data_IF_310110860183
#
_entry.id   IF_310110860183
#
_cell.length_a   1.000
_cell.length_b   1.000
_cell.length_c   1.000
_cell.angle_alpha   90.00
_cell.angle_beta   90.00
_cell.angle_gamma   90.00
#
_symmetry.space_group_name_H-M   'P 1'
#
loop_
_entity.id
_entity.type
_entity.pdbx_description
1 polymer ?
#
# COMPACT_ATOMS: atom_id res chain seq x y z
N UNK A 1 -13.19 -31.50 -10.25
CA UNK A 1 -11.71 -30.33 -9.82
C UNK A 1 -12.06 -29.49 -10.28
N UNK A 2 -12.37 -28.38 -9.53
CA UNK A 2 -12.22 -26.83 -9.71
C UNK A 2 -11.30 -26.16 -9.29
N UNK A 3 -10.65 -25.43 -10.44
CA UNK A 3 -10.00 -24.29 -10.69
C UNK A 3 -10.42 -23.30 -9.52
N UNK A 4 -10.52 -23.43 -8.93
CA UNK A 4 -10.78 -21.58 -7.18
C UNK A 4 -9.31 -21.49 -7.14
N UNK A 5 -8.54 -21.31 -8.13
CA UNK A 5 -7.53 -20.21 -8.33
C UNK A 5 -7.93 -18.75 -8.51
N UNK A 6 -6.96 -17.72 -7.61
CA UNK A 6 -6.81 -16.65 -7.05
C UNK A 6 -8.40 -15.69 -6.55
N UNK A 7 -7.76 -15.82 -5.15
CA UNK A 7 -9.04 -15.17 -4.36
C UNK A 7 -8.43 -14.27 -4.10
N UNK A 8 -9.53 -12.80 -4.69
CA UNK A 8 -9.70 -11.58 -5.13
C UNK A 8 -9.04 -10.96 -3.35
N UNK A 9 -7.61 -11.15 -2.87
CA UNK A 9 -7.05 -10.55 -1.76
C UNK A 9 -7.08 -9.04 -1.87
N UNK A 10 -7.75 -8.52 -1.50
CA UNK A 10 -7.67 -7.09 -1.11
C UNK A 10 -7.06 -6.90 0.82
N UNK A 11 -6.56 -5.82 0.82
CA UNK A 11 -6.04 -5.75 1.97
C UNK A 11 -6.99 -4.63 2.73
N UNK A 12 -7.43 -5.06 4.01
CA UNK A 12 -8.51 -3.81 4.42
C UNK A 12 -7.39 -3.04 5.44
N UNK A 13 -7.15 -1.61 5.55
CA UNK A 13 -6.65 -0.80 6.29
C UNK A 13 -7.25 0.01 7.04
N UNK A 14 -6.57 0.28 8.25
CA UNK A 14 -7.27 1.19 9.25
C UNK A 14 -8.87 0.42 10.10
N UNK A 15 -9.93 1.12 10.54
CA UNK A 15 -10.04 2.66 10.88
C UNK A 15 -9.28 3.33 11.17
N UNK A 16 -9.02 4.55 11.20
CA UNK A 16 -8.56 5.77 12.13
C UNK A 16 -10.04 6.65 12.46
N UNK A 17 -9.30 6.80 13.55
CA UNK A 17 -10.79 7.98 14.09
C UNK A 17 -11.43 7.28 15.30
N UNK A 18 -12.24 7.99 16.06
CA UNK A 18 -13.04 7.00 17.24
C UNK A 18 -13.61 5.55 17.06
N UNK A 19 -14.00 5.31 18.57
CA UNK A 19 -14.94 3.74 18.78
C UNK A 19 -16.33 4.65 18.65
N UNK A 20 -16.70 5.23 18.52
CA UNK A 20 -18.13 5.36 18.44
C UNK A 20 -18.89 5.44 17.51
N UNK A 21 -19.99 6.01 17.09
CA UNK A 21 -20.88 5.73 16.40
C UNK A 21 -21.36 4.09 15.59
N UNK A 22 -22.10 4.10 14.53
CA UNK A 22 -22.63 2.55 13.91
C UNK A 22 -21.47 2.07 13.08
N UNK A 23 -21.22 0.60 12.65
CA UNK A 23 -20.09 0.46 11.58
C UNK A 23 -21.09 0.38 10.28
N UNK A 24 -20.25 1.03 9.34
CA UNK A 24 -20.60 0.72 8.28
C UNK A 24 -19.75 -0.28 6.90
N UNK A 25 -19.87 -0.23 6.02
CA UNK A 25 -18.98 -0.91 4.94
C UNK A 25 -19.46 -1.21 4.15
N UNK A 26 -18.96 -0.54 2.60
CA UNK A 26 -19.38 -0.43 1.68
C UNK A 26 -19.29 -1.80 0.76
N UNK A 27 -18.44 -2.26 1.19
CA UNK A 27 -17.45 -3.40 0.42
C UNK A 27 -16.60 -3.13 -0.48
N UNK A 28 -16.09 -3.92 -1.32
CA UNK A 28 -14.82 -3.96 -1.90
C UNK A 28 -15.63 -3.78 -3.77
N UNK A 29 -15.21 -2.94 -4.54
CA UNK A 29 -15.63 -2.42 -5.90
C UNK A 29 -14.29 -2.36 -6.95
N UNK A 30 -14.38 -2.19 -8.11
CA UNK A 30 -13.31 -1.95 -9.38
C UNK A 30 -12.53 -0.88 -9.16
N UNK A 31 -13.32 0.33 -8.52
CA UNK A 31 -12.41 1.73 -8.05
C UNK A 31 -13.52 2.73 -7.60
N UNK A 32 -12.88 3.54 -7.30
CA UNK A 32 -13.87 4.83 -6.83
C UNK A 32 -14.15 5.23 -7.81
N UNK A 33 -14.87 6.24 -8.20
CA UNK A 33 -15.26 7.04 -9.35
C UNK A 33 -15.18 8.69 -9.17
N UNK A 34 -15.84 9.02 -7.72
CA UNK A 34 -16.17 10.44 -7.07
C UNK A 34 -16.03 9.81 -5.75
N UNK A 35 -15.39 11.16 -4.95
CA UNK A 35 -16.15 11.07 -3.86
C UNK A 35 -16.83 12.49 -3.23
N UNK A 36 -17.71 12.56 -2.65
CA UNK A 36 -18.19 13.35 -1.96
C UNK A 36 -18.37 14.09 -0.46
N UNK A 37 -17.53 14.83 0.31
CA UNK A 37 -17.30 15.20 1.16
C UNK A 37 -17.97 16.71 1.99
N UNK A 38 -18.55 16.17 2.73
CA UNK A 38 -19.26 17.70 4.11
C UNK A 38 -17.91 17.49 4.91
N UNK A 39 -18.05 18.79 4.98
CA UNK A 39 -16.62 19.11 6.33
C UNK A 39 -16.78 20.32 6.95
N UNK A 40 -16.62 20.71 7.59
CA UNK A 40 -16.36 21.92 8.79
C UNK A 40 -14.99 22.14 9.63
N UNK A 41 -15.28 22.06 10.81
CA UNK A 41 -14.04 21.95 11.93
C UNK A 41 -13.62 20.22 12.10
N UNK A 42 -14.91 19.41 11.26
CA UNK A 42 -14.72 18.31 11.21
C UNK A 42 -14.70 17.64 9.87
N UNK A 43 -15.09 16.09 9.46
CA UNK A 43 -15.52 15.67 8.51
C UNK A 43 -17.13 15.43 8.98
N UNK A 44 -18.35 15.95 8.57
CA UNK A 44 -19.48 15.86 8.90
C UNK A 44 -20.10 14.45 8.25
N UNK A 45 -20.07 14.17 7.03
CA UNK A 45 -20.16 12.85 6.16
C UNK A 45 -19.41 12.72 5.29
N UNK A 46 -19.39 11.75 4.57
CA UNK A 46 -18.70 10.97 3.01
C UNK A 46 -19.63 10.75 2.26
N UNK A 47 -20.24 10.14 0.86
CA UNK A 47 -20.46 9.30 0.09
C UNK A 47 -19.37 8.94 -1.10
N UNK A 48 -19.36 7.74 -1.33
CA UNK A 48 -18.67 7.59 -2.80
C UNK A 48 -20.00 6.97 -3.71
N UNK A 49 -19.19 7.19 -4.81
CA UNK A 49 -19.47 6.83 -6.27
C UNK A 49 -18.18 5.83 -6.65
N UNK A 50 -18.64 4.12 -6.73
CA UNK A 50 -17.83 3.24 -7.08
C UNK A 50 -18.38 2.94 -8.28
N UNK A 51 -17.27 2.53 -9.24
CA UNK A 51 -17.05 1.10 -10.37
C UNK A 51 -17.41 -0.39 -10.13
N UNK A 52 -18.72 -0.65 -10.45
CA UNK A 52 -19.16 -2.11 -10.39
C UNK A 52 -19.10 -3.04 -11.55
N UNK A 53 -18.19 -3.22 -12.16
CA UNK A 53 -18.02 -3.82 -13.32
C UNK A 53 -18.47 -2.89 -14.78
N UNK A 54 -17.87 -1.50 -14.44
CA UNK A 54 -18.33 -0.38 -15.54
C UNK A 54 -19.55 0.12 -15.16
N UNK A 55 -20.48 -0.04 -14.00
CA UNK A 55 -21.74 0.30 -13.63
C UNK A 55 -21.58 1.27 -12.70
N UNK A 56 -21.31 2.17 -12.39
CA UNK A 56 -21.66 3.61 -10.98
C UNK A 56 -22.90 2.53 -10.12
N UNK A 57 -22.42 3.16 -8.83
CA UNK A 57 -23.06 2.51 -7.88
C UNK A 57 -22.73 3.66 -6.90
N UNK A 58 -24.10 4.27 -6.05
CA UNK A 58 -23.57 5.40 -5.19
C UNK A 58 -23.63 4.35 -3.99
N UNK A 59 -22.39 4.83 -2.79
CA UNK A 59 -22.69 4.25 -1.77
C UNK A 59 -23.87 4.89 -0.77
N UNK A 60 -25.01 4.25 0.09
CA UNK A 60 -24.35 5.15 1.28
C UNK A 60 -24.22 6.81 2.26
N UNK A 61 -24.87 7.22 2.50
CA UNK A 61 -23.85 8.48 2.92
C UNK A 61 -23.78 8.25 4.29
N UNK A 62 -22.37 8.59 4.67
CA UNK A 62 -21.96 7.75 5.87
C UNK A 62 -21.82 9.40 6.72
N UNK A 63 -21.96 9.89 8.01
CA UNK A 63 -21.86 10.68 8.79
C UNK A 63 -23.54 11.48 9.12
N UNK A 64 -23.42 12.26 9.47
CA UNK A 64 -24.90 13.39 9.32
C UNK A 64 -25.44 14.20 8.75
N UNK A 65 -26.44 14.98 8.90
CA UNK A 65 -27.17 15.97 7.53
C UNK A 65 -25.89 17.32 7.81
N UNK A 66 -25.15 17.79 8.89
CA UNK A 66 -24.04 18.58 8.98
C UNK A 66 -23.38 18.89 7.56
N UNK A 67 -23.39 19.83 7.39
CA UNK A 67 -22.35 20.38 5.66
C UNK A 67 -22.07 22.37 6.05
N UNK A 68 -20.72 22.58 6.58
CA UNK A 68 -20.92 24.09 6.23
C UNK A 68 -19.77 23.93 5.06
N UNK A 69 -19.58 23.30 4.05
CA UNK A 69 -19.23 23.05 2.89
C UNK A 69 -18.83 21.66 1.96
N UNK A 70 -19.46 21.34 1.24
CA UNK A 70 -19.48 20.26 0.51
C UNK A 70 -18.35 20.55 -0.69
N UNK A 71 -16.87 19.64 -1.17
CA UNK A 71 -16.64 19.21 -2.08
C UNK A 71 -16.79 17.65 -3.05
N UNK A 72 -16.69 17.91 -4.10
CA UNK A 72 -16.94 16.78 -4.97
C UNK A 72 -15.35 16.57 -5.80
N UNK A 73 -14.58 15.57 -5.72
CA UNK A 73 -14.08 14.43 -6.34
C UNK A 73 -14.18 13.67 -7.48
N UNK A 74 -14.04 14.52 -8.33
CA UNK A 74 -14.27 13.84 -9.39
C UNK A 74 -13.07 13.06 -9.84
N UNK A 75 -12.76 12.16 -10.57
CA UNK A 75 -11.52 11.12 -11.02
C UNK A 75 -11.93 10.47 -12.60
N UNK A 76 -10.92 11.08 -13.16
CA UNK A 76 -10.89 10.96 -14.78
C UNK A 76 -10.67 9.55 -15.13
N UNK A 77 -11.75 8.72 -14.25
CA UNK A 77 -11.71 7.21 -14.96
C UNK A 77 -12.05 6.79 -15.88
N UNK A 78 -10.97 5.66 -16.63
CA UNK A 78 -10.25 5.01 -16.10
C UNK A 78 -8.76 5.72 -15.82
N UNK A 79 -8.80 6.23 -16.18
CA UNK A 79 -7.26 6.87 -16.28
C UNK A 79 -6.78 7.10 -14.36
N UNK A 80 -7.47 7.76 -13.96
CA UNK A 80 -7.38 8.22 -12.47
C UNK A 80 -8.29 7.27 -11.52
N UNK A 81 -7.39 7.24 -10.55
CA UNK A 81 -7.74 6.10 -9.24
C UNK A 81 -7.37 6.25 -7.77
N UNK A 82 -8.08 6.21 -6.82
CA UNK A 82 -7.34 6.76 -5.56
C UNK A 82 -6.11 5.91 -5.29
N UNK A 83 -5.27 6.07 -4.85
CA UNK A 83 -4.37 5.35 -4.46
C UNK A 83 -4.08 5.30 -2.80
N UNK A 84 -4.35 6.66 -1.80
CA UNK A 84 -3.74 7.16 -0.38
C UNK A 84 -5.01 7.94 0.08
N UNK A 85 -4.83 7.42 1.03
CA UNK A 85 -5.88 8.77 2.11
C UNK A 85 -4.80 8.78 3.41
N UNK A 86 -4.54 10.03 3.85
CA UNK A 86 -4.60 10.50 5.15
C UNK A 86 -5.02 11.88 5.50
N UNK A 87 -4.88 12.01 6.80
CA UNK A 87 -5.84 13.11 7.73
C UNK A 87 -5.07 12.92 9.09
N UNK A 88 -6.01 13.79 9.75
CA UNK A 88 -6.25 13.94 11.45
C UNK A 88 -7.03 13.37 12.16
N UNK A 89 -7.43 13.25 13.26
CA UNK A 89 -8.12 12.46 14.13
C UNK A 89 -8.04 13.41 15.49
N UNK A 90 -8.64 13.37 16.07
CA UNK A 90 -9.03 14.44 16.94
C UNK A 90 -10.58 14.47 18.13
N UNK A 91 -10.53 14.61 19.28
CA UNK A 91 -11.65 15.28 19.58
C UNK A 91 -12.08 16.79 19.52
N UNK A 92 -13.09 17.43 19.58
CA UNK A 92 -13.27 18.71 19.10
C UNK A 92 -13.36 19.49 20.93
N UNK A 93 -13.53 18.55 22.03
CA UNK A 93 -13.59 19.40 23.22
C UNK A 93 -12.88 18.41 24.44
N UNK A 94 -12.16 18.86 25.27
CA UNK A 94 -12.18 17.73 26.30
C UNK A 94 -12.10 16.60 26.29
N UNK A 95 -12.04 15.41 26.48
CA UNK A 95 -12.52 14.07 27.05
C UNK A 95 -13.91 13.91 26.20
N UNK A 96 -13.99 14.76 24.91
CA UNK A 96 -14.86 14.28 24.27
C UNK A 96 -14.38 12.99 22.95
N UNK A 97 -15.59 12.41 22.05
CA UNK A 97 -15.61 11.38 20.85
C UNK A 97 -14.41 11.74 19.95
N UNK A 98 -13.44 10.98 19.98
CA UNK A 98 -12.12 11.28 18.58
C UNK A 98 -13.72 11.25 17.23
N UNK A 99 -12.89 12.02 16.37
CA UNK A 99 -13.51 12.31 15.46
C UNK A 99 -12.29 12.44 14.30
N UNK A 100 -12.82 12.17 12.49
CA UNK A 100 -11.72 12.72 11.72
C UNK A 100 -12.52 13.79 11.51
N UNK A 101 -10.54 14.80 11.56
CA UNK A 101 -10.97 16.06 11.64
C UNK A 101 -10.87 16.40 10.24
N UNK A 102 -10.20 15.78 9.57
CA UNK A 102 -9.58 16.26 8.18
C UNK A 102 -8.70 14.78 7.30
N UNK A 103 -9.06 15.24 5.98
CA UNK A 103 -8.70 14.10 4.88
C UNK A 103 -8.54 14.50 3.93
N UNK A 104 -7.46 13.71 3.13
CA UNK A 104 -7.03 14.64 2.04
C UNK A 104 -6.80 12.99 1.13
N UNK A 105 -7.13 13.11 0.39
CA UNK A 105 -7.17 11.81 -1.06
C UNK A 105 -6.27 12.37 -1.98
N UNK A 106 -5.51 10.84 -2.46
CA UNK A 106 -4.64 10.99 -3.23
C UNK A 106 -4.91 9.98 -4.79
N UNK A 107 -4.72 10.59 -5.83
CA UNK A 107 -5.22 9.49 -7.06
C UNK A 107 -4.08 9.42 -7.53
N UNK A 108 -3.83 8.30 -8.42
CA UNK A 108 -2.47 8.44 -9.42
C UNK A 108 -1.96 9.49 -10.01
N UNK A 109 -2.13 10.61 -9.93
CA UNK A 109 -1.71 12.07 -10.41
C UNK A 109 -1.94 13.62 -9.90
N UNK A 110 -2.57 13.36 -8.58
CA UNK A 110 -2.84 14.04 -7.65
C UNK A 110 -3.04 14.23 -6.30
N UNK A 111 -3.24 15.14 -5.44
CA UNK A 111 -3.47 15.10 -4.27
C UNK A 111 -4.94 16.31 -4.19
N UNK A 112 -5.77 15.83 -3.74
CA UNK A 112 -7.17 16.21 -3.06
C UNK A 112 -7.33 16.27 -1.19
N UNK A 113 -7.36 18.22 -1.30
CA UNK A 113 -7.86 18.32 -0.13
C UNK A 113 -6.41 18.67 0.54
N UNK A 114 -6.38 19.30 2.00
CA UNK A 114 -7.35 18.93 3.02
C UNK A 114 -9.09 19.50 2.82
N UNK A 115 -9.76 18.39 3.76
CA UNK A 115 -10.81 19.28 3.56
C UNK A 115 -10.96 18.82 5.35
N UNK A 116 -11.15 19.72 6.13
CA UNK A 116 -11.48 19.86 7.00
C UNK A 116 -10.63 20.73 8.10
N UNK A 117 -10.17 20.21 9.30
CA UNK A 117 -9.08 21.02 10.02
C UNK A 117 -7.79 19.96 10.38
N UNK A 118 -6.67 20.15 9.99
CA UNK A 118 -5.48 19.29 10.20
C UNK A 118 -5.14 19.54 11.76
N UNK A 119 -5.96 18.97 12.50
CA UNK A 119 -5.67 19.23 14.43
C UNK A 119 -5.46 17.44 14.84
N UNK A 120 -4.52 17.48 15.29
CA UNK A 120 -4.14 16.38 16.29
C UNK A 120 -3.42 14.46 15.67
N UNK A 121 -3.72 13.73 15.95
CA UNK A 121 -3.17 12.72 15.56
C UNK A 121 -3.13 12.22 14.19
N UNK A 122 -2.20 12.60 13.44
CA UNK A 122 -1.75 12.59 12.04
C UNK A 122 -2.24 10.93 11.78
N UNK A 123 -2.84 10.56 10.50
CA UNK A 123 -2.99 9.09 10.15
C UNK A 123 -2.37 9.29 8.77
N UNK A 124 -2.23 7.95 7.53
CA UNK A 124 -2.10 7.72 6.43
C UNK A 124 -2.03 6.59 6.08
N UNK A 125 -2.10 5.85 4.85
CA UNK A 125 -2.42 4.11 4.37
C UNK A 125 -0.63 4.27 4.41
N UNK A 126 -0.20 2.79 4.92
CA UNK A 126 1.32 2.94 4.63
C UNK A 126 2.21 2.63 3.51
N UNK A 127 1.14 2.00 2.51
CA UNK A 127 1.84 1.45 0.96
C UNK A 127 1.58 2.32 0.07
N UNK A 128 2.87 2.34 -0.46
CA UNK A 128 2.42 2.63 -2.32
C UNK A 128 2.54 1.39 -2.83
N UNK A 129 1.75 1.28 -3.92
CA UNK A 129 1.85 0.43 -5.30
C UNK A 129 0.31 0.05 -4.80
N UNK A 130 -1.22 0.22 -4.26
CA UNK A 130 -2.14 -0.21 -4.41
C UNK A 130 -3.40 0.66 -5.05
N UNK A 131 -4.43 0.19 -5.48
CA UNK A 131 -5.42 1.15 -5.22
C UNK A 131 -6.60 0.89 -4.27
N UNK A 132 -7.44 1.97 -4.33
CA UNK A 132 -8.13 1.86 -3.42
C UNK A 132 -9.43 1.62 -3.87
N UNK A 133 -10.12 0.56 -3.53
CA UNK A 133 -11.17 -0.20 -4.05
C UNK A 133 -12.90 0.11 -3.37
N UNK A 134 -12.78 0.20 -2.19
CA UNK A 134 -13.64 0.45 -1.04
C UNK A 134 -13.25 1.09 0.15
N UNK A 135 -14.30 1.86 0.72
CA UNK A 135 -13.89 2.00 2.17
C UNK A 135 -15.29 1.50 3.40
N UNK A 136 -14.59 1.37 4.80
CA UNK A 136 -15.12 1.04 5.92
C UNK A 136 -15.12 1.97 6.90
N UNK A 137 -16.03 1.73 8.05
CA UNK A 137 -15.21 2.73 9.33
C UNK A 137 -16.59 2.79 10.01
N UNK A 138 -16.79 3.87 10.91
CA UNK A 138 -17.92 4.37 11.69
C UNK A 138 -18.65 5.88 11.84
N UNK A 139 -19.73 5.92 11.70
CA UNK A 139 -20.46 6.99 11.88
C UNK A 139 -21.40 6.96 12.69
N UNK A 140 -22.26 8.71 12.76
CA UNK A 140 -23.00 8.79 14.00
C UNK A 140 -23.61 10.33 13.21
N UNK A 141 -23.36 11.78 14.03
CA UNK A 141 -23.66 13.25 13.48
C UNK A 141 -22.46 13.75 12.76
N UNK A 142 -21.13 12.85 12.69
CA UNK A 142 -20.35 13.39 12.04
C UNK A 142 -19.42 12.04 12.06
N UNK A 143 -18.06 11.79 11.06
CA UNK A 143 -17.56 10.69 10.71
C UNK A 143 -16.85 10.34 11.91
N UNK A 144 -16.93 9.19 12.24
CA UNK A 144 -16.17 8.87 13.77
C UNK A 144 -15.16 8.30 13.18
N UNK A 145 -15.15 7.43 12.47
CA UNK A 145 -13.61 6.83 12.07
C UNK A 145 -13.85 6.26 10.43
N UNK A 146 -12.94 5.97 10.02
CA UNK A 146 -12.36 5.88 8.07
C UNK A 146 -11.54 4.81 7.96
N UNK A 147 -11.71 3.79 7.15
CA UNK A 147 -10.61 2.61 6.36
C UNK A 147 -10.84 2.27 5.12
N UNK A 148 -10.04 1.34 4.18
CA UNK A 148 -9.99 1.49 3.24
C UNK A 148 -9.75 -0.07 3.16
N UNK A 149 -10.55 -0.42 2.07
CA UNK A 149 -10.13 -1.80 0.87
C UNK A 149 -8.70 -1.00 0.21
N UNK A 150 -7.78 -2.03 -0.04
CA UNK A 150 -6.44 -1.85 -1.08
C UNK A 150 -6.61 -2.87 -1.93
N UNK A 151 -6.84 -2.94 -3.10
CA UNK A 151 -6.25 -4.11 -4.34
C UNK A 151 -4.85 -3.38 -4.44
N UNK A 152 -3.31 -4.62 -4.33
CA UNK A 152 -2.43 -4.69 -4.61
C UNK A 152 -2.35 -4.53 -6.19
N UNK A 153 -1.86 -3.32 -7.45
CA UNK A 153 -1.69 -3.30 -8.22
C UNK A 153 -0.47 -4.25 -8.35
N UNK A 154 -0.06 -5.62 -8.68
CA UNK A 154 1.23 -5.85 -9.10
C UNK A 154 1.55 -5.18 -10.12
N UNK A 155 2.66 -5.08 -10.00
CA UNK A 155 3.56 -4.15 -10.39
C UNK A 155 4.05 -5.43 -11.69
N UNK A 156 3.04 -4.79 -12.66
CA UNK A 156 2.92 -5.50 -13.83
C UNK A 156 4.92 -5.67 -14.48
N UNK A 157 5.78 -6.24 -14.53
CA UNK A 157 7.16 -6.21 -14.45
C UNK A 157 7.00 -5.31 -16.00
N UNK A 158 7.09 -4.08 -16.35
CA UNK A 158 7.42 -3.59 -17.60
C UNK A 158 8.91 -4.50 -18.03
N UNK A 159 9.12 -5.48 -18.48
CA UNK A 159 9.93 -6.36 -18.93
C UNK A 159 10.03 -7.51 -19.83
N UNK A 160 8.73 -7.56 -19.57
CA UNK A 160 8.13 -8.77 -20.85
C UNK A 160 7.89 -8.06 -22.22
N UNK A 161 8.33 -7.41 -22.91
CA UNK A 161 8.04 -6.87 -24.31
C UNK A 161 9.16 -6.49 -25.30
N UNK A 162 10.47 -7.60 -25.03
CA UNK A 162 11.41 -7.70 -25.56
C UNK A 162 11.88 -9.39 -25.82
N UNK A 163 10.81 -9.94 -27.04
CA UNK A 163 11.04 -11.10 -27.44
C UNK A 163 10.26 -10.71 -29.09
N UNK A 164 12.16 -10.49 -29.64
CA UNK A 164 12.11 -10.52 -31.06
C UNK A 164 11.15 -10.38 -32.10
N UNK A 165 11.47 -9.82 -33.63
CA UNK A 165 11.25 -10.00 -34.49
C UNK A 165 10.41 -10.99 -35.32
N UNK A 166 9.25 -11.50 -35.55
CA UNK A 166 9.31 -12.28 -36.53
C UNK A 166 9.86 -12.20 -37.89
N UNK A 167 10.42 -12.66 -37.84
CA UNK A 167 11.17 -13.18 -38.92
C UNK A 167 10.42 -13.82 -40.20
N UNK A 168 9.93 -12.88 -40.75
CA UNK A 168 8.95 -13.22 -42.46
C UNK A 168 9.97 -14.05 -43.40
N UNK A 169 9.96 -15.50 -43.86
CA UNK A 169 10.74 -16.19 -44.96
C UNK A 169 9.58 -15.28 -45.99
N UNK A 170 10.91 -14.43 -47.04
CA UNK A 170 9.92 -13.96 -48.35
C UNK A 170 11.31 -14.64 -49.17
N UNK A 171 11.17 -15.71 -50.20
CA UNK A 171 11.91 -15.96 -51.36
C UNK A 171 12.12 -14.65 -52.17
N UNK A 172 13.15 -14.68 -52.87
CA UNK A 172 13.88 -13.64 -54.03
C UNK A 172 13.98 -12.30 -54.21
N UNK A 173 15.05 -12.26 -54.42
CA UNK A 173 15.39 -11.22 -55.44
C UNK A 173 16.24 -11.28 -55.81
N UNK A 174 16.59 -10.97 -56.89
CA UNK A 174 18.13 -11.06 -58.05
C UNK A 174 18.71 -9.65 -57.61
N UNK A 175 20.27 -9.49 -57.67
CA UNK A 175 21.33 -8.49 -58.10
C UNK A 175 21.20 -7.10 -57.58
N UNK A 176 22.35 -7.00 -57.35
CA UNK A 176 23.60 -6.16 -57.56
C UNK A 176 23.32 -4.62 -56.97
N UNK A 177 24.67 -4.07 -56.46
CA UNK A 177 25.51 -3.00 -56.66
C UNK A 177 26.45 -3.14 -55.16
N UNK A 178 27.42 -3.47 -55.27
CA UNK A 178 28.75 -2.44 -55.05
C UNK A 178 29.05 -1.66 -53.93
N UNK A 179 29.69 -1.17 -52.83
CA UNK A 179 31.15 -1.32 -53.12
C UNK A 179 31.96 -1.19 -51.56
N UNK A 180 33.34 -1.45 -51.24
CA UNK A 180 33.94 -0.84 -50.40
C UNK A 180 34.07 -1.08 -49.22
N UNK A 181 34.33 -2.15 -48.57
CA UNK A 181 35.73 -1.71 -47.74
C UNK A 181 35.90 -0.69 -46.65
N UNK A 182 36.15 -1.29 -45.49
CA UNK A 182 37.65 -0.80 -44.89
C UNK A 182 37.37 -1.78 -42.91
N UNK A 183 38.84 -2.65 -43.35
CA UNK A 183 38.97 -3.11 -41.59
C UNK A 183 39.42 -2.49 -40.56
N UNK A 184 39.53 -2.82 -40.06
CA UNK A 184 40.95 -2.92 -38.69
C UNK A 184 40.56 -3.60 -37.43
N UNK A 185 41.00 -4.60 -37.17
CA UNK A 185 41.27 -5.54 -35.84
C UNK A 185 42.10 -4.75 -34.70
N UNK A 186 42.23 -4.55 -33.89
CA UNK A 186 43.12 -4.71 -32.91
C UNK A 186 42.75 -5.61 -31.76
N UNK A 187 42.99 -6.75 -31.62
CA UNK A 187 43.18 -7.56 -30.50
C UNK A 187 44.35 -7.70 -29.24
N UNK A 188 44.15 -7.13 -28.21
CA UNK A 188 44.55 -7.32 -27.03
C UNK A 188 43.90 -8.76 -25.82
N UNK A 189 44.39 -10.26 -26.10
CA UNK A 189 43.57 -10.91 -25.40
C UNK A 189 44.98 -10.74 -24.15
N UNK A 190 43.97 -11.14 -22.89
CA UNK A 190 44.87 -11.19 -21.69
C UNK A 190 43.32 -11.69 -20.41
N UNK A 191 43.33 -13.47 -20.98
CA UNK A 191 43.99 -14.45 -19.90
C UNK A 191 42.91 -14.17 -18.65
N UNK A 192 41.95 -15.37 -18.82
CA UNK A 192 41.31 -15.86 -17.58
C UNK A 192 41.02 -15.41 -15.88
N UNK A 193 40.04 -15.00 -15.83
CA UNK A 193 39.10 -15.04 -14.54
C UNK A 193 37.61 -15.39 -14.62
N UNK A 194 37.68 -16.63 -13.97
CA UNK A 194 36.74 -17.79 -13.83
C UNK A 194 35.56 -17.19 -14.25
N UNK A 195 34.09 -17.33 -14.77
CA UNK A 195 32.82 -17.14 -14.50
C UNK A 195 32.63 -17.81 -13.39
N UNK A 196 32.23 -16.86 -12.29
CA UNK A 196 31.46 -17.22 -10.98
C UNK A 196 30.03 -17.69 -11.03
N UNK A 197 29.28 -18.93 -11.94
CA UNK A 197 27.77 -18.64 -12.20
C UNK A 197 27.09 -18.44 -10.86
N UNK A 198 26.68 -16.86 -11.38
CA UNK A 198 25.44 -16.56 -10.31
C UNK A 198 24.31 -17.81 -10.21
N UNK A 199 23.83 -18.77 -8.81
CA UNK A 199 22.28 -19.23 -9.64
C UNK A 199 22.03 -18.94 -10.15
N UNK A 200 20.83 -19.50 -10.84
CA UNK A 200 19.48 -19.01 -11.11
C UNK A 200 18.86 -18.84 -9.88
N UNK A 201 18.40 -17.30 -9.57
CA UNK A 201 17.21 -17.17 -8.76
C UNK A 201 15.70 -17.64 -9.33
N UNK A 202 14.80 -18.68 -9.19
CA UNK A 202 14.34 -19.05 -9.10
C UNK A 202 12.84 -17.88 -8.57
N UNK A 203 11.92 -17.72 -10.43
CA UNK A 203 11.19 -16.94 -9.70
C UNK A 203 9.93 -16.96 -9.30
N UNK A 204 9.89 -16.96 -8.17
CA UNK A 204 8.27 -17.62 -7.85
C UNK A 204 8.57 -16.82 -6.07
N UNK A 205 9.55 -16.27 -5.37
CA UNK A 205 9.25 -15.95 -3.91
C UNK A 205 8.49 -14.77 -3.87
N UNK A 206 7.61 -14.43 -3.36
CA UNK A 206 6.13 -13.37 -3.15
C UNK A 206 7.64 -12.44 -2.33
N UNK A 207 7.68 -11.31 -3.30
CA UNK A 207 8.51 -10.22 -2.28
C UNK A 207 7.67 -9.38 -1.36
N UNK A 208 8.17 -9.40 -0.08
CA UNK A 208 7.62 -8.60 1.03
C UNK A 208 7.67 -7.23 0.50
N UNK A 209 6.48 -6.58 0.76
CA UNK A 209 6.50 -4.82 0.98
C UNK A 209 6.73 -4.76 2.44
N UNK A 210 7.83 -3.64 2.27
CA UNK A 210 8.06 -2.89 3.32
C UNK A 210 6.84 -1.93 3.86
N UNK A 211 7.01 -1.58 5.37
CA UNK A 211 5.76 -0.42 5.55
C UNK A 211 6.23 -0.06 6.84
N UNK A 212 6.65 1.69 7.09
CA UNK A 212 7.27 2.48 7.58
C UNK A 212 8.67 2.28 7.29
N UNK A 213 9.50 2.50 8.26
CA UNK A 213 9.30 2.68 9.98
C UNK A 213 8.95 3.91 10.38
N UNK A 214 8.18 4.06 11.88
CA UNK A 214 7.68 5.29 12.15
C UNK A 214 8.77 5.35 13.29
N UNK A 215 8.87 6.50 13.83
CA UNK A 215 10.05 6.82 14.89
C UNK A 215 10.99 7.91 14.79
N UNK A 216 11.75 7.82 16.12
CA UNK A 216 13.25 8.93 15.56
C UNK A 216 14.12 8.69 14.53
N UNK A 217 14.68 9.56 14.38
CA UNK A 217 15.37 9.50 13.33
C UNK A 217 17.39 8.72 14.05
N UNK A 218 17.13 8.58 15.20
CA UNK A 218 18.26 7.99 15.83
C UNK A 218 18.19 6.17 15.70
N UNK A 219 19.40 5.47 16.36
CA UNK A 219 19.45 4.50 16.56
C UNK A 219 20.05 3.67 15.61
N UNK A 220 20.36 1.99 15.47
CA UNK A 220 21.37 1.41 14.35
C UNK A 220 20.26 0.79 13.65
N UNK A 221 20.20 0.85 12.57
CA UNK A 221 19.59 0.15 11.66
C UNK A 221 19.40 -1.32 11.79
N UNK A 222 18.15 -1.90 11.97
CA UNK A 222 18.32 -3.27 11.84
C UNK A 222 17.46 -3.95 10.94
N UNK A 223 17.67 -5.11 9.80
CA UNK A 223 16.56 -6.17 9.17
C UNK A 223 16.86 -6.86 8.92
N UNK A 224 15.51 -7.93 9.96
CA UNK A 224 15.81 -9.10 10.48
C UNK A 224 15.63 -10.43 8.82
N UNK A 225 14.91 -9.83 8.01
CA UNK A 225 14.74 -10.52 6.76
C UNK A 225 13.48 -10.71 6.56
N UNK A 226 13.00 -11.31 5.66
CA UNK A 226 11.67 -11.71 5.14
C UNK A 226 11.42 -13.36 5.92
N UNK A 227 10.59 -13.63 6.55
CA UNK A 227 10.55 -14.75 6.80
C UNK A 227 8.82 -15.30 6.78
N UNK A 228 8.68 -16.57 6.83
CA UNK A 228 7.48 -16.97 6.17
C UNK A 228 5.74 -17.24 7.17
N UNK A 229 6.59 -16.67 8.69
CA UNK A 229 5.56 -15.77 9.41
C UNK A 229 6.20 -15.86 10.85
N UNK A 230 5.30 -15.33 11.87
CA UNK A 230 5.65 -14.38 13.41
C UNK A 230 5.27 -15.31 14.12
N UNK A 231 5.79 -16.04 14.69
CA UNK A 231 5.38 -17.17 16.24
C UNK A 231 5.11 -16.17 17.40
N UNK A 232 6.30 -15.45 17.90
CA UNK A 232 6.59 -14.94 18.93
C UNK A 232 6.59 -13.74 19.15
N UNK A 233 6.43 -12.25 19.44
CA UNK A 233 7.00 -10.98 19.31
C UNK A 233 7.32 -10.80 21.39
N UNK A 234 8.55 -10.45 21.22
CA UNK A 234 8.84 -10.12 22.63
C UNK A 234 9.40 -8.33 23.02
N UNK A 235 8.54 -7.72 23.47
CA UNK A 235 8.84 -6.00 24.10
C UNK A 235 9.53 -6.29 25.37
N UNK A 236 10.17 -4.95 25.85
CA UNK A 236 10.52 -4.88 26.76
C UNK A 236 10.41 -3.16 27.17
N UNK A 237 9.27 -2.72 27.82
CA UNK A 237 9.40 -0.91 28.22
C UNK A 237 9.94 -0.98 29.59
N UNK A 238 10.11 0.76 29.97
CA UNK A 238 10.32 1.59 30.85
C UNK A 238 9.70 3.26 30.36
N UNK A 239 8.37 3.39 30.17
CA UNK A 239 8.29 5.02 29.64
C UNK A 239 7.99 4.82 28.37
N UNK A 240 8.79 4.46 27.70
CA UNK A 240 9.03 3.62 26.42
C UNK A 240 9.04 2.29 25.85
N UNK A 241 8.80 1.83 24.25
CA UNK A 241 9.49 0.57 23.78
C UNK A 241 11.07 0.50 24.09
N UNK A 242 12.04 -0.27 25.17
CA UNK A 242 13.02 -0.35 25.26
C UNK A 242 14.00 -1.30 24.24
N UNK A 243 13.15 -2.43 23.93
CA UNK A 243 13.33 -3.28 23.12
C UNK A 243 12.40 -4.25 22.57
N UNK A 244 12.70 -4.89 21.72
CA UNK A 244 11.98 -5.75 20.56
C UNK A 244 13.00 -7.40 20.35
N UNK A 245 12.19 -8.16 20.23
CA UNK A 245 13.09 -9.51 19.90
C UNK A 245 11.69 -10.36 19.57
N UNK A 246 12.05 -10.91 17.91
CA UNK A 246 11.06 -11.36 17.31
C UNK A 246 11.42 -13.20 16.97
N UNK A 247 10.68 -14.05 17.22
CA UNK A 247 10.49 -15.40 16.63
C UNK A 247 10.06 -15.62 15.42
N UNK A 248 10.52 -15.75 14.45
CA UNK A 248 10.20 -16.07 13.16
C UNK A 248 9.35 -17.50 12.67
N UNK A 249 8.86 -17.76 11.76
CA UNK A 249 8.72 -19.33 11.46
C UNK A 249 10.05 -19.01 10.44
N UNK A 250 10.31 -20.01 9.66
CA UNK A 250 10.82 -20.27 8.36
C UNK A 250 10.78 -21.68 8.08
N UNK A 251 9.87 -22.17 7.16
CA UNK A 251 9.11 -22.68 6.86
C UNK A 251 9.32 -24.05 7.65
N UNK A 252 8.25 -23.29 8.83
CA UNK A 252 7.89 -24.51 9.79
C UNK A 252 8.89 -24.75 10.76
N UNK A 253 9.92 -24.27 10.54
CA UNK A 253 11.02 -24.04 12.07
C UNK A 253 10.98 -22.80 12.58
N UNK A 254 10.52 -22.83 13.94
CA UNK A 254 11.33 -21.26 14.74
C UNK A 254 12.58 -20.96 14.91
N UNK A 255 12.84 -19.95 14.33
CA UNK A 255 13.77 -18.82 14.70
C UNK A 255 13.81 -17.33 15.20
N UNK A 256 14.60 -17.83 15.97
CA UNK A 256 15.11 -15.98 16.98
C UNK A 256 15.67 -15.33 16.11
N UNK A 257 15.08 -13.98 15.99
CA UNK A 257 15.89 -12.82 15.29
C UNK A 257 16.43 -12.08 16.60
N UNK A 258 17.39 -11.08 16.09
CA UNK A 258 18.33 -10.01 16.90
C UNK A 258 16.83 -9.68 17.73
N UNK A 259 18.06 -9.43 19.72
CA UNK A 259 17.22 -8.49 20.15
C UNK A 259 17.63 -6.98 19.98
N UNK A 260 16.87 -5.99 19.24
CA UNK A 260 16.93 -4.70 19.02
C UNK A 260 16.62 -3.79 20.03
N UNK A 261 17.44 -3.18 20.66
CA UNK A 261 17.24 -2.27 21.66
C UNK A 261 18.08 -2.39 22.68
N UNK A 262 17.26 -1.71 23.84
CA UNK A 262 18.42 -1.52 25.19
C UNK A 262 18.15 -3.04 26.02
N UNK A 263 18.89 -2.92 26.95
CA UNK A 263 18.66 -4.02 27.59
C UNK A 263 18.15 -4.18 29.55
N UNK A 264 17.47 -2.49 29.62
CA UNK A 264 16.74 -2.31 30.26
C UNK A 264 15.04 -2.33 30.01
N UNK A 265 14.35 -2.28 31.54
CA UNK A 265 12.63 -2.70 31.36
C UNK A 265 12.10 -3.62 31.58
N UNK A 266 10.81 -3.06 32.24
CA UNK A 266 9.94 -4.69 32.22
C UNK A 266 9.34 -5.43 31.25
N UNK A 267 9.26 -6.68 31.67
CA UNK A 267 8.73 -7.78 30.11
C UNK A 267 7.09 -7.26 30.57
N UNK A 268 6.35 -7.08 29.53
CA UNK A 268 5.11 -6.37 28.76
C UNK A 268 3.97 -7.25 28.81
N UNK A 269 4.92 -8.16 27.44
CA UNK A 269 3.87 -9.06 26.89
C UNK A 269 4.65 -10.37 26.23
N UNK A 270 4.01 -11.46 26.01
CA UNK A 270 4.72 -12.39 25.19
C UNK A 270 3.05 -12.72 24.15
N UNK A 271 3.32 -12.46 23.14
CA UNK A 271 2.27 -12.75 21.93
C UNK A 271 2.40 -14.16 21.41
N UNK A 272 2.08 -15.27 21.10
CA UNK A 272 1.77 -16.20 20.54
C UNK A 272 1.03 -16.50 19.32
N UNK A 273 1.62 -16.72 18.51
CA UNK A 273 0.97 -16.92 17.28
C UNK A 273 0.51 -18.14 16.65
#
# INVERSE_FOLDING_TARGET
MSYEGYGNSHISVGPWGGQSGARWDDGVYNTVRQVVICHGATIDSIRFEYDKRGSSVWSEKHGGPGCLKTNKIKLAHPDEYLVSISGHCSSLVEYGPVLVRSLMFESNKKKYGPFGIQYGTYFSIPMTGGKIVGFHGRSSWYLDSIGVFLMPLLQRNLSDNFAAPRNYNTNGTDEKYRDDSYDLEDELNVGNLAVIRRPEINSNTKQAVSYGPWGGTGGIMFDDGAHTGVREVRLTSQGAIVSIQICYDLNGKATWGRKNGGSGGNKIGQDIF
#
